data_IF_492179616129
#
_entry.id   IF_492179616129
#
_cell.length_a   1.000
_cell.length_b   1.000
_cell.length_c   1.000
_cell.angle_alpha   90.00
_cell.angle_beta   90.00
_cell.angle_gamma   90.00
#
_symmetry.space_group_name_H-M   'P 1'
#
loop_
_entity.id
_entity.type
_entity.pdbx_description
1 polymer ?
#
# COMPACT_ATOMS: atom_id res chain seq x y z
N UNK A 1 -7.52 52.32 18.35
CA UNK A 1 -7.22 51.51 16.80
C UNK A 1 -7.22 50.55 16.70
N UNK A 2 -7.54 49.74 16.27
CA UNK A 2 -7.38 48.16 16.47
C UNK A 2 -6.63 47.63 14.94
N UNK A 3 -5.07 47.42 15.46
CA UNK A 3 -4.45 47.13 14.20
C UNK A 3 -4.61 45.50 13.84
N UNK A 4 -4.42 45.30 12.18
CA UNK A 4 -5.16 43.77 11.60
C UNK A 4 -4.25 43.19 11.22
N UNK A 5 -3.89 42.01 12.22
CA UNK A 5 -2.49 41.24 11.67
C UNK A 5 -3.61 40.15 10.95
N UNK A 6 -2.32 40.52 9.74
CA UNK A 6 -2.91 39.31 8.80
C UNK A 6 -1.89 37.74 8.64
N UNK A 7 -2.49 36.70 8.66
CA UNK A 7 -2.11 35.19 8.68
C UNK A 7 -1.67 34.82 7.25
N UNK A 8 -0.63 34.68 6.99
CA UNK A 8 -0.17 34.44 5.42
C UNK A 8 0.28 32.55 5.89
N UNK A 9 -0.30 31.86 5.18
CA UNK A 9 -0.54 30.49 4.80
C UNK A 9 0.67 30.26 3.89
N UNK A 10 2.20 29.30 3.97
CA UNK A 10 2.96 29.01 3.40
C UNK A 10 3.26 28.03 2.77
N UNK A 11 3.18 27.24 2.12
CA UNK A 11 3.01 26.13 1.11
C UNK A 11 4.38 25.38 1.76
N UNK A 12 4.53 23.83 2.69
CA UNK A 12 5.37 23.07 3.15
C UNK A 12 5.20 21.90 2.31
N UNK A 13 6.54 21.35 2.44
CA UNK A 13 6.67 20.06 1.77
C UNK A 13 7.36 18.90 2.91
N UNK A 14 6.54 17.74 3.06
CA UNK A 14 6.51 17.06 3.48
C UNK A 14 7.69 15.95 2.89
N UNK A 15 9.15 15.58 3.06
CA UNK A 15 10.14 14.71 2.35
C UNK A 15 9.52 13.38 3.70
N UNK A 16 9.07 12.63 2.90
CA UNK A 16 8.84 11.25 3.78
C UNK A 16 10.32 10.28 3.11
N UNK A 17 10.88 9.79 3.72
CA UNK A 17 12.17 8.55 3.51
C UNK A 17 11.19 7.71 2.37
N UNK A 18 12.00 6.32 1.62
CA UNK A 18 11.74 5.65 1.16
C UNK A 18 11.93 4.27 2.26
N UNK A 19 12.60 4.75 3.17
CA UNK A 19 12.78 3.22 4.38
C UNK A 19 11.88 3.16 5.10
N UNK A 20 10.83 4.77 5.44
CA UNK A 20 9.82 4.86 6.48
C UNK A 20 8.69 3.93 5.16
N UNK A 21 8.40 4.81 4.49
CA UNK A 21 7.33 3.91 3.97
C UNK A 21 7.57 2.43 3.10
N UNK A 22 8.57 2.03 3.50
CA UNK A 22 9.03 0.32 2.84
C UNK A 22 8.43 -0.45 4.27
N UNK A 23 8.59 0.61 5.32
CA UNK A 23 8.54 0.04 6.85
C UNK A 23 7.40 0.05 7.14
N UNK A 24 6.60 1.10 6.48
CA UNK A 24 4.84 1.25 7.13
C UNK A 24 4.37 0.06 5.93
N UNK A 25 4.80 -0.43 5.06
CA UNK A 25 4.42 -1.34 4.22
C UNK A 25 4.33 -2.71 5.17
N UNK A 26 5.65 -2.78 4.91
CA UNK A 26 6.02 -3.93 6.06
C UNK A 26 5.13 -4.47 7.16
N UNK A 27 4.91 -2.74 7.79
CA UNK A 27 4.11 -3.81 9.34
C UNK A 27 2.45 -4.45 8.90
N UNK A 28 1.96 -3.52 7.80
CA UNK A 28 0.36 -3.63 7.36
C UNK A 28 0.43 -5.29 6.33
N UNK A 29 1.65 -5.62 5.99
CA UNK A 29 1.78 -7.15 5.13
C UNK A 29 0.86 -7.92 5.98
N UNK A 30 -0.37 -8.56 5.28
CA UNK A 30 -1.00 -9.20 6.23
C UNK A 30 -0.87 -10.62 5.44
N UNK A 31 -0.31 -11.16 4.27
CA UNK A 31 -0.28 -12.12 3.14
C UNK A 31 0.97 -11.89 1.94
N UNK A 32 2.12 -12.90 2.45
CA UNK A 32 2.68 -12.86 1.19
C UNK A 32 3.13 -14.25 0.50
N UNK A 33 2.47 -14.89 -0.26
CA UNK A 33 3.23 -16.12 -1.10
C UNK A 33 4.05 -15.94 -2.33
N UNK A 34 5.11 -16.77 -2.55
CA UNK A 34 5.56 -16.98 -3.69
C UNK A 34 4.89 -18.08 -4.35
N UNK A 35 4.83 -17.79 -5.66
CA UNK A 35 4.12 -19.07 -6.41
C UNK A 35 5.19 -19.79 -8.02
N UNK A 36 5.60 -20.33 -8.07
CA UNK A 36 6.71 -21.04 -9.10
C UNK A 36 5.78 -21.09 -10.15
N UNK A 37 4.50 -20.34 -11.13
CA UNK A 37 4.25 -20.52 -11.98
C UNK A 37 3.36 -18.79 -12.00
N UNK A 38 3.48 -18.57 -13.52
CA UNK A 38 2.21 -17.39 -14.11
C UNK A 38 3.31 -16.15 -14.20
N UNK A 39 2.55 -15.15 -14.96
CA UNK A 39 3.33 -14.34 -15.48
C UNK A 39 2.63 -12.66 -14.99
N UNK A 40 2.55 -11.56 -15.83
CA UNK A 40 2.02 -10.24 -15.69
C UNK A 40 0.66 -10.23 -15.34
N UNK A 41 -0.10 -11.17 -16.37
CA UNK A 41 -1.33 -11.28 -16.12
C UNK A 41 -2.27 -12.76 -15.27
N UNK A 42 -1.50 -12.08 -14.06
CA UNK A 42 -1.78 -14.05 -13.37
C UNK A 42 -2.90 -14.77 -13.46
N UNK A 43 -3.85 -13.65 -13.52
CA UNK A 43 -5.44 -14.01 -13.44
C UNK A 43 -6.35 -14.63 -14.48
N UNK A 44 -5.31 -14.47 -15.74
CA UNK A 44 -6.15 -15.02 -17.34
C UNK A 44 -4.46 -16.09 -17.58
N UNK A 45 -3.50 -16.56 -16.82
CA UNK A 45 -2.47 -17.50 -17.05
C UNK A 45 -2.65 -18.39 -16.18
N UNK A 46 -3.17 -18.77 -15.11
CA UNK A 46 -3.47 -19.06 -13.90
C UNK A 46 -4.32 -18.99 -13.19
N UNK A 47 -5.63 -18.79 -13.77
CA UNK A 47 -6.50 -18.75 -13.23
C UNK A 47 -7.24 -19.12 -11.61
N UNK A 48 -6.95 -20.69 -11.70
CA UNK A 48 -7.54 -21.36 -10.12
C UNK A 48 -6.36 -20.64 -9.12
N UNK A 49 -5.31 -20.49 -9.59
CA UNK A 49 -3.72 -20.48 -8.57
C UNK A 49 -4.54 -18.95 -8.29
N UNK A 50 -4.91 -18.23 -9.01
CA UNK A 50 -4.84 -16.49 -8.92
C UNK A 50 -6.18 -16.61 -7.48
N UNK A 51 -7.03 -17.15 -7.88
CA UNK A 51 -8.36 -17.26 -7.46
C UNK A 51 -8.31 -18.24 -5.55
N UNK A 52 -7.24 -19.19 -6.20
CA UNK A 52 -6.78 -19.35 -4.61
C UNK A 52 -6.00 -18.56 -3.64
N UNK A 53 -4.82 -18.03 -4.11
CA UNK A 53 -4.46 -17.20 -3.69
C UNK A 53 -4.80 -15.79 -3.09
N UNK A 54 -5.78 -15.36 -3.89
CA UNK A 54 -6.29 -14.23 -3.18
C UNK A 54 -7.87 -15.29 -2.03
N UNK A 55 -7.98 -15.87 -2.05
CA UNK A 55 -9.23 -16.37 -1.27
C UNK A 55 -7.99 -16.92 0.10
N UNK A 56 -7.35 -17.38 0.15
CA UNK A 56 -6.04 -17.76 1.22
C UNK A 56 -5.57 -16.38 2.00
N UNK A 57 -5.34 -14.99 0.69
CA UNK A 57 -5.01 -13.43 1.07
C UNK A 57 -6.05 -13.39 2.41
N UNK A 58 -7.15 -13.01 1.50
CA UNK A 58 -8.44 -12.54 2.68
C UNK A 58 -9.22 -13.52 3.70
N UNK A 59 -8.32 -14.72 4.14
CA UNK A 59 -8.81 -15.77 4.58
C UNK A 59 -8.49 -15.47 6.24
N UNK A 60 -7.62 -14.78 7.01
CA UNK A 60 -7.60 -14.10 8.50
C UNK A 60 -8.79 -13.25 8.22
N UNK A 61 -9.24 -12.04 7.03
CA UNK A 61 -10.13 -11.14 7.48
C UNK A 61 -11.46 -11.45 7.37
N UNK A 62 -12.45 -13.10 7.36
CA UNK A 62 -13.23 -12.79 7.07
C UNK A 62 -13.89 -13.68 9.21
#
# INVERSE_FOLDING_TARGET
MATATAVRVRPFRVEIPEEDLVELRRRQLIYFNEVDMGGHFAAWEQPELFASEVRAAFRPLR
#
